data_IF_389706132249
#
_entry.id   IF_389706132249
#
_cell.length_a   1.000
_cell.length_b   1.000
_cell.length_c   1.000
_cell.angle_alpha   90.00
_cell.angle_beta   90.00
_cell.angle_gamma   90.00
#
_symmetry.space_group_name_H-M   'P 1'
#
loop_
_entity.id
_entity.type
_entity.pdbx_description
1 polymer ?
#
# COMPACT_ATOMS: atom_id res chain seq x y z
N UNK A 1 15.36 29.24 0.61
CA UNK A 1 14.61 28.49 1.71
C UNK A 1 14.18 28.95 2.40
N UNK A 2 13.25 28.78 2.04
CA UNK A 2 11.29 29.93 3.04
C UNK A 2 11.31 28.65 4.32
N UNK A 3 11.60 29.18 5.60
CA UNK A 3 11.27 28.84 6.45
C UNK A 3 9.45 28.20 6.93
N UNK A 4 9.20 26.85 6.72
CA UNK A 4 8.17 26.21 6.80
C UNK A 4 7.42 26.69 8.89
N UNK A 5 8.23 27.19 9.30
CA UNK A 5 8.12 27.10 10.54
C UNK A 5 7.43 28.00 11.05
N UNK A 6 5.71 28.62 10.74
CA UNK A 6 4.58 29.08 10.69
C UNK A 6 3.55 28.15 10.10
N UNK A 7 3.31 27.36 9.84
CA UNK A 7 2.18 26.69 8.91
C UNK A 7 1.93 25.75 10.14
N UNK A 8 0.30 25.14 9.85
CA UNK A 8 0.07 24.26 11.15
C UNK A 8 0.33 23.07 10.52
N UNK A 9 0.95 22.82 9.17
CA UNK A 9 1.09 21.52 8.42
C UNK A 9 2.25 21.65 7.59
N UNK A 10 2.95 20.44 8.07
CA UNK A 10 4.59 19.84 7.52
C UNK A 10 4.14 19.58 6.59
N UNK A 11 4.31 20.47 5.17
CA UNK A 11 4.69 19.86 3.98
C UNK A 11 5.74 19.54 3.66
N UNK A 12 6.58 19.64 4.55
CA UNK A 12 8.10 18.42 4.43
C UNK A 12 8.06 17.45 4.29
N UNK A 13 7.03 16.94 5.06
CA UNK A 13 6.46 15.56 5.91
C UNK A 13 6.12 14.30 4.82
N UNK A 14 7.42 14.27 3.78
CA UNK A 14 7.35 12.71 3.02
C UNK A 14 7.76 11.56 4.39
N UNK A 15 7.20 11.20 4.39
CA UNK A 15 6.89 9.76 5.36
C UNK A 15 8.04 8.83 4.63
N UNK A 16 9.28 8.76 4.96
CA UNK A 16 10.07 7.73 4.42
C UNK A 16 9.89 6.94 4.59
N UNK A 17 9.85 5.72 4.06
CA UNK A 17 9.40 4.67 3.93
C UNK A 17 10.60 3.83 4.69
N UNK A 18 10.30 3.65 6.26
CA UNK A 18 11.21 2.60 7.22
C UNK A 18 11.33 1.65 6.71
N UNK A 19 12.61 0.98 7.43
CA UNK A 19 12.95 -0.22 6.89
C UNK A 19 12.73 -1.37 8.27
N UNK A 20 12.42 -2.53 7.60
CA UNK A 20 11.78 -3.19 9.02
C UNK A 20 12.82 -3.64 10.40
N UNK A 21 12.45 -3.69 11.27
CA UNK A 21 13.69 -4.19 12.50
C UNK A 21 14.04 -5.69 11.56
N UNK A 22 15.69 -5.73 11.69
CA UNK A 22 16.23 -7.18 11.80
C UNK A 22 15.18 -8.52 12.40
N UNK A 23 15.26 -8.11 13.61
CA UNK A 23 14.50 -8.88 14.00
C UNK A 23 12.78 -9.71 13.29
N UNK A 24 12.45 -9.02 13.14
CA UNK A 24 11.26 -9.08 12.14
C UNK A 24 11.58 -9.60 11.20
N UNK A 25 12.83 -9.56 10.63
CA UNK A 25 13.30 -10.35 9.34
C UNK A 25 14.02 -11.48 9.21
N UNK A 26 14.25 -11.83 10.82
CA UNK A 26 14.91 -13.46 11.36
C UNK A 26 13.17 -13.95 11.35
N UNK A 27 12.49 -13.19 12.17
CA UNK A 27 11.43 -14.32 12.49
C UNK A 27 10.45 -13.94 10.84
N UNK A 28 10.52 -13.35 10.30
CA UNK A 28 9.77 -14.26 9.05
C UNK A 28 10.42 -14.47 8.38
N UNK A 29 11.50 -15.11 8.45
CA UNK A 29 12.10 -16.07 7.49
C UNK A 29 12.34 -17.90 8.26
N UNK A 30 12.33 -17.47 9.51
CA UNK A 30 11.83 -18.51 10.36
C UNK A 30 10.54 -19.33 9.93
N UNK A 31 9.52 -18.67 9.61
CA UNK A 31 8.24 -18.76 9.93
C UNK A 31 7.97 -19.36 8.30
N UNK A 32 9.21 -18.62 7.35
CA UNK A 32 8.90 -19.45 5.92
C UNK A 32 9.91 -20.51 5.72
N UNK A 33 11.11 -20.90 6.39
CA UNK A 33 11.29 -22.08 6.16
C UNK A 33 11.03 -23.06 7.27
N UNK A 34 10.06 -22.59 8.21
CA UNK A 34 9.23 -23.68 8.93
C UNK A 34 8.02 -24.05 7.97
N UNK A 35 7.74 -23.40 7.53
CA UNK A 35 6.38 -23.68 6.65
C UNK A 35 7.00 -24.95 5.36
N UNK A 36 7.83 -24.19 5.03
CA UNK A 36 8.81 -25.66 4.09
C UNK A 36 9.40 -26.47 4.60
N UNK A 37 10.23 -26.78 5.56
CA UNK A 37 9.81 -27.57 6.67
C UNK A 37 9.37 -28.53 6.84
N UNK A 38 7.73 -28.21 7.07
CA UNK A 38 6.53 -28.97 7.58
C UNK A 38 5.92 -28.99 6.66
N UNK A 39 6.22 -28.59 5.25
CA UNK A 39 5.02 -28.67 4.46
C UNK A 39 4.75 -30.00 3.98
N UNK A 40 5.85 -30.84 3.75
CA UNK A 40 5.55 -32.43 3.33
C UNK A 40 5.26 -33.59 4.58
N UNK A 41 4.80 -32.98 5.53
CA UNK A 41 3.89 -34.09 6.63
C UNK A 41 2.56 -33.36 6.11
N UNK A 42 2.14 -32.65 5.34
CA UNK A 42 0.57 -32.50 4.80
C UNK A 42 0.37 -33.72 3.42
N UNK A 43 1.71 -34.59 3.10
CA UNK A 43 1.30 -35.51 2.26
C UNK A 43 1.96 -36.79 2.77
N UNK A 44 1.96 -36.76 3.97
CA UNK A 44 2.29 -38.18 5.09
C UNK A 44 3.94 -38.13 4.19
N UNK A 45 4.80 -36.84 4.16
CA UNK A 45 6.52 -37.19 4.04
C UNK A 45 6.98 -37.20 5.14
N UNK A 46 8.91 -37.26 4.95
CA UNK A 46 9.38 -36.59 6.21
C UNK A 46 9.80 -35.49 6.49
N UNK A 47 9.71 -34.36 7.09
CA UNK A 47 10.00 -33.59 6.64
C UNK A 47 11.45 -32.49 6.20
N UNK A 48 11.07 -31.52 5.69
CA UNK A 48 12.66 -31.44 4.92
C UNK A 48 13.52 -30.77 6.54
N UNK A 49 14.27 -32.01 7.22
CA UNK A 49 15.47 -31.40 8.42
C UNK A 49 16.38 -29.80 7.66
N UNK A 50 17.25 -29.78 6.13
CA UNK A 50 17.73 -28.61 5.83
C UNK A 50 17.36 -27.38 6.69
N UNK A 51 15.74 -26.98 6.05
CA UNK A 51 14.84 -26.07 6.19
C UNK A 51 14.44 -26.09 7.58
N UNK A 52 14.32 -26.81 8.60
CA UNK A 52 14.16 -27.10 10.01
C UNK A 52 15.27 -26.11 10.67
N UNK A 53 16.90 -26.80 10.25
CA UNK A 53 17.75 -26.42 10.32
C UNK A 53 17.91 -24.73 10.68
N UNK A 54 18.03 -24.27 9.17
CA UNK A 54 17.44 -23.35 8.51
C UNK A 54 16.76 -22.26 9.20
N UNK A 55 15.50 -22.67 9.96
CA UNK A 55 14.23 -21.54 10.32
C UNK A 55 14.75 -22.00 11.58
N UNK A 56 15.82 -22.50 12.43
CA UNK A 56 16.39 -22.49 13.84
C UNK A 56 17.22 -21.38 13.80
N UNK A 57 18.20 -21.57 12.66
CA UNK A 57 19.33 -20.74 12.54
C UNK A 57 19.00 -19.54 12.96
N UNK A 58 18.08 -19.03 11.83
CA UNK A 58 17.73 -17.68 11.47
C UNK A 58 16.55 -17.00 13.04
N UNK A 59 16.04 -17.99 13.68
CA UNK A 59 15.41 -17.48 14.31
C UNK A 59 16.14 -17.22 16.42
N UNK A 60 17.60 -18.47 16.12
CA UNK A 60 18.66 -18.00 16.85
C UNK A 60 19.46 -17.24 16.51
N UNK A 61 19.43 -16.73 15.04
CA UNK A 61 20.44 -14.96 14.87
C UNK A 61 19.23 -14.02 15.20
N UNK A 62 18.03 -14.09 14.93
CA UNK A 62 16.91 -13.01 15.10
C UNK A 62 16.95 -12.88 16.73
N UNK A 63 16.97 -13.64 17.66
CA UNK A 63 17.06 -13.23 18.72
C UNK A 63 18.48 -13.19 19.33
N UNK A 64 19.68 -13.70 19.07
CA UNK A 64 20.81 -13.53 20.28
C UNK A 64 21.68 -12.19 19.51
N UNK A 65 21.66 -12.23 18.18
CA UNK A 65 22.68 -12.00 17.40
C UNK A 65 22.15 -10.71 16.15
N UNK A 66 21.03 -10.29 16.15
CA UNK A 66 20.27 -9.49 15.17
C UNK A 66 21.34 -8.66 14.25
N UNK A 67 22.04 -8.06 14.90
CA UNK A 67 23.04 -7.00 14.20
C UNK A 67 23.26 -7.67 12.79
N UNK A 68 23.78 -9.19 12.94
CA UNK A 68 24.63 -10.20 11.84
C UNK A 68 23.33 -10.07 10.69
N UNK A 69 21.89 -10.35 10.80
CA UNK A 69 21.19 -9.84 9.74
C UNK A 69 21.29 -8.68 9.02
N UNK A 70 21.49 -7.48 9.53
CA UNK A 70 21.50 -6.30 9.12
C UNK A 70 21.93 -5.86 7.93
N UNK A 71 22.78 -6.70 7.31
CA UNK A 71 23.03 -6.37 5.56
C UNK A 71 22.31 -7.15 4.80
N UNK A 72 21.69 -8.35 5.32
CA UNK A 72 20.14 -9.03 4.59
C UNK A 72 19.05 -8.42 4.60
N UNK A 73 18.99 -8.04 6.01
CA UNK A 73 17.64 -7.40 6.16
C UNK A 73 17.46 -6.12 4.93
N UNK A 74 18.47 -5.34 4.96
CA UNK A 74 18.93 -3.73 4.07
C UNK A 74 18.58 -4.68 2.93
N UNK A 75 19.43 -5.69 1.88
CA UNK A 75 19.23 -6.27 0.75
C UNK A 75 17.89 -6.88 0.53
N UNK A 76 17.23 -7.24 1.62
CA UNK A 76 15.82 -7.75 1.13
C UNK A 76 14.71 -6.66 1.20
N UNK A 77 15.07 -5.62 1.46
CA UNK A 77 14.38 -4.55 1.63
C UNK A 77 14.36 -3.40 0.28
N UNK A 78 15.44 -3.59 -0.07
CA UNK A 78 15.95 -2.76 -1.15
C UNK A 78 15.47 -3.57 -2.26
N UNK A 79 15.38 -4.69 -2.13
CA UNK A 79 14.73 -5.99 -3.44
C UNK A 79 13.30 -5.36 -3.51
N UNK A 80 12.22 -5.74 -2.11
CA UNK A 80 11.26 -5.53 -2.31
C UNK A 80 10.68 -4.06 -2.54
N UNK A 81 11.61 -2.99 -2.20
CA UNK A 81 11.32 -1.90 -3.03
C UNK A 81 11.32 -1.86 -4.65
N UNK A 82 12.15 -2.07 -5.63
CA UNK A 82 12.78 -2.52 -6.58
C UNK A 82 11.40 -3.80 -7.41
N UNK A 83 10.91 -4.74 -6.56
CA UNK A 83 9.64 -5.27 -6.99
C UNK A 83 8.58 -4.48 -7.12
N UNK A 84 8.07 -3.79 -5.92
CA UNK A 84 7.22 -2.18 -5.22
C UNK A 84 7.18 -1.77 -6.90
N UNK A 85 7.97 -1.17 -7.40
CA UNK A 85 8.61 -0.16 -8.49
C UNK A 85 7.77 -0.78 -9.59
N UNK A 86 7.76 -2.37 -9.61
CA UNK A 86 7.50 -2.91 -10.91
C UNK A 86 5.83 -3.45 -10.60
N UNK A 87 5.58 -4.46 -9.45
CA UNK A 87 4.91 -4.78 -9.17
C UNK A 87 3.12 -3.58 -9.31
N UNK A 88 3.39 -2.19 -8.67
CA UNK A 88 2.56 -1.19 -8.07
C UNK A 88 1.89 -0.86 -9.65
N UNK A 89 2.95 -0.08 -10.87
CA UNK A 89 1.98 -0.10 -12.00
C UNK A 89 1.31 -1.28 -12.52
N UNK A 90 1.61 -2.23 -12.49
CA UNK A 90 1.13 -3.59 -12.98
C UNK A 90 -0.01 -3.73 -12.16
N UNK A 91 -0.34 -3.45 -11.20
CA UNK A 91 -1.69 -3.92 -10.40
C UNK A 91 -2.66 -2.65 -10.75
N UNK A 92 -1.91 -1.43 -10.58
CA UNK A 92 -2.73 -0.44 -11.25
C UNK A 92 -3.25 -0.41 -12.44
N UNK A 93 -2.29 -0.53 -13.19
CA UNK A 93 -2.54 -0.98 -14.90
C UNK A 93 -3.96 -1.97 -14.68
N UNK A 94 -3.48 -2.94 -14.54
CA UNK A 94 -5.01 -4.27 -14.11
C UNK A 94 -6.07 -3.67 -13.89
N UNK A 95 -6.04 -3.22 -12.51
CA UNK A 95 -7.26 -2.39 -12.04
C UNK A 95 -7.83 -1.41 -12.98
N UNK A 96 -7.30 -0.55 -13.55
CA UNK A 96 -7.63 0.41 -14.70
C UNK A 96 -7.96 -0.11 -15.76
N UNK A 97 -7.69 -1.36 -16.36
CA UNK A 97 -8.23 -1.73 -17.43
C UNK A 97 -9.25 -3.34 -16.98
N UNK A 98 -9.16 -3.26 -16.17
CA UNK A 98 -10.09 -4.78 -15.78
C UNK A 98 -11.29 -4.09 -14.63
N UNK A 99 -11.09 -3.28 -14.25
CA UNK A 99 -12.22 -3.18 -13.24
C UNK A 99 -12.67 -1.33 -13.38
N UNK A 100 -12.07 -0.29 -13.78
CA UNK A 100 -12.16 1.43 -14.11
C UNK A 100 -12.64 0.99 -15.41
N UNK A 101 -11.86 0.86 -16.29
CA UNK A 101 -12.54 0.89 -17.90
C UNK A 101 -13.93 0.12 -18.50
N UNK A 102 -14.30 -0.96 -17.73
CA UNK A 102 -15.43 -1.57 -18.04
C UNK A 102 -16.51 -0.79 -17.40
N UNK A 103 -16.02 -0.32 -16.51
CA UNK A 103 -17.48 0.19 -15.78
C UNK A 103 -17.94 1.67 -16.33
N UNK A 104 -16.52 2.41 -16.80
CA UNK A 104 -16.83 3.47 -17.54
C UNK A 104 -17.30 3.40 -18.73
N UNK A 105 -16.99 1.86 -19.25
CA UNK A 105 -17.87 1.33 -20.91
C UNK A 105 -19.44 1.43 -21.21
N UNK A 106 -19.56 0.94 -19.55
CA UNK A 106 -20.88 0.48 -18.97
C UNK A 106 -21.85 1.83 -19.37
N UNK A 107 -20.97 2.93 -18.10
CA UNK A 107 -21.83 4.44 -17.74
C UNK A 107 -21.67 4.83 -19.49
N UNK A 108 -20.86 4.96 -20.42
CA UNK A 108 -21.10 5.67 -21.54
C UNK A 108 -22.32 5.22 -22.12
N UNK A 109 -22.24 3.48 -22.15
CA UNK A 109 -23.25 2.68 -23.09
C UNK A 109 -24.38 2.84 -22.79
N UNK A 110 -24.65 3.40 -21.30
CA UNK A 110 -26.04 3.93 -20.57
C UNK A 110 -26.56 5.65 -20.97
N UNK A 111 -25.22 6.35 -21.77
CA UNK A 111 -25.64 7.38 -21.68
C UNK A 111 -25.44 8.21 -20.34
N UNK A 112 -24.78 7.76 -19.40
CA UNK A 112 -24.42 8.41 -18.10
C UNK A 112 -23.09 9.39 -17.80
N UNK A 113 -23.21 10.60 -18.09
CA UNK A 113 -22.21 11.21 -17.37
C UNK A 113 -22.23 11.63 -16.25
N UNK A 114 -21.80 10.88 -15.25
CA UNK A 114 -21.87 11.48 -13.93
C UNK A 114 -20.72 12.72 -13.29
N UNK A 115 -20.01 12.85 -14.33
CA UNK A 115 -19.11 13.98 -14.06
C UNK A 115 -19.45 15.23 -15.03
N UNK A 116 -20.47 14.75 -15.73
CA UNK A 116 -20.87 16.04 -16.86
C UNK A 116 -19.56 16.51 -17.50
N UNK A 117 -18.94 15.84 -17.99
CA UNK A 117 -17.63 16.43 -18.56
C UNK A 117 -18.18 16.73 -19.76
N UNK A 118 -18.87 16.47 -20.27
CA UNK A 118 -19.48 17.58 -21.93
C UNK A 118 -19.65 18.86 -21.94
N UNK A 119 -18.53 19.58 -22.50
CA UNK A 119 -19.28 21.16 -22.57
C UNK A 119 -20.68 21.44 -23.04
N UNK A 120 -21.52 22.00 -22.11
CA UNK A 120 -22.64 22.49 -23.11
C UNK A 120 -22.67 24.11 -23.27
N UNK A 121 -22.25 24.59 -24.31
CA UNK A 121 -22.26 25.79 -24.81
C UNK A 121 -24.00 27.02 -24.54
N UNK A 122 -25.10 25.90 -24.19
CA UNK A 122 -26.15 27.16 -24.09
C UNK A 122 -26.41 27.14 -22.74
N UNK A 123 -25.61 26.71 -22.00
CA UNK A 123 -25.75 26.41 -20.62
C UNK A 123 -25.68 27.38 -19.79
N UNK A 124 -26.71 28.42 -18.97
CA UNK A 124 -26.45 29.74 -18.48
C UNK A 124 -25.16 29.63 -17.32
N UNK A 125 -25.14 28.57 -16.69
CA UNK A 125 -24.38 27.91 -15.52
C UNK A 125 -23.84 26.80 -15.09
N UNK A 126 -22.37 26.13 -15.17
CA UNK A 126 -22.28 24.76 -14.93
C UNK A 126 -22.93 24.68 -12.91
N UNK A 127 -23.07 25.70 -12.42
CA UNK A 127 -23.30 25.85 -11.25
C UNK A 127 -24.54 24.62 -10.53
N UNK A 128 -24.28 23.85 -9.92
CA UNK A 128 -24.86 22.64 -9.28
C UNK A 128 -26.46 23.61 -7.98
N UNK A 129 -27.17 24.12 -8.14
CA UNK A 129 -28.08 24.72 -6.73
C UNK A 129 -28.19 23.73 -6.19
N UNK A 130 -28.23 23.61 -4.95
CA UNK A 130 -28.05 22.64 -4.11
C UNK A 130 -29.53 22.66 -3.42
N UNK A 131 -30.89 21.18 -3.96
CA UNK A 131 -31.92 21.03 -2.87
C UNK A 131 -31.55 19.89 -1.84
N UNK A 132 -32.46 20.34 -0.37
CA UNK A 132 -32.43 21.96 0.09
C UNK A 132 -31.03 22.06 0.30
N UNK A 133 -31.26 24.22 0.25
CA UNK A 133 -30.09 24.44 0.31
C UNK A 133 -29.20 23.91 1.12
N UNK A 134 -27.86 24.33 1.57
CA UNK A 134 -26.56 23.67 2.20
C UNK A 134 -27.60 24.35 4.13
N UNK A 135 -26.61 23.98 4.61
CA UNK A 135 -27.02 24.18 6.25
C UNK A 135 -27.12 26.12 6.49
N UNK A 136 -27.32 26.29 6.99
CA UNK A 136 -27.39 28.31 7.00
C UNK A 136 -26.00 28.20 7.16
N UNK A 137 -25.38 29.61 7.07
CA UNK A 137 -23.79 30.07 7.45
C UNK A 137 -23.97 30.00 8.89
N UNK A 138 -24.74 29.93 9.64
CA UNK A 138 -25.18 30.18 11.32
C UNK A 138 -24.46 28.88 11.67
N UNK A 139 -24.40 27.74 10.82
CA UNK A 139 -23.94 26.66 11.51
C UNK A 139 -22.72 25.64 11.96
N UNK A 140 -21.62 27.20 11.31
CA UNK A 140 -20.28 26.90 11.01
C UNK A 140 -19.87 27.98 12.43
N UNK A 141 -20.19 27.71 13.71
CA UNK A 141 -20.10 28.60 14.91
C UNK A 141 -18.85 28.26 15.87
N UNK A 142 -18.17 27.23 15.14
CA UNK A 142 -17.19 26.80 15.70
C UNK A 142 -15.93 25.85 14.71
N UNK A 143 -15.26 27.11 13.74
CA UNK A 143 -14.46 26.52 12.80
C UNK A 143 -13.09 26.68 12.53
N UNK A 144 -12.98 26.69 14.22
CA UNK A 144 -11.54 26.82 14.60
C UNK A 144 -11.18 26.54 16.07
#
# INVERSE_FOLDING_TARGET
>A
MAETKGLHEDLTRIDASKIGSERSFGIVFTVVFAAIGLWPLLDGGAPHLWALIAAGGFLAAGLVAPALLKPFNRAWFLFGLGLHKVVNPMVMGLLFFLTVTPIALILRIQGKDPLRRRFEPDATSYWIERTPPGPEAETMRQQF
#
